data_IF_585799805741
#
_entry.id   IF_585799805741
#
_cell.length_a   1.000
_cell.length_b   1.000
_cell.length_c   1.000
_cell.angle_alpha   90.00
_cell.angle_beta   90.00
_cell.angle_gamma   90.00
#
_symmetry.space_group_name_H-M   'P 1'
#
loop_
_entity.id
_entity.type
_entity.pdbx_description
1 polymer ?
#
# COMPACT_ATOMS: atom_id res chain seq x y z
N UNK A 1 5.14 5.31 12.03
CA UNK A 1 4.35 6.27 10.84
C UNK A 1 2.96 5.56 10.24
N UNK A 2 1.67 6.00 9.96
CA UNK A 2 1.22 5.47 9.03
C UNK A 2 0.99 6.20 7.44
N UNK A 3 0.89 5.88 6.96
CA UNK A 3 0.38 6.77 4.99
C UNK A 3 -0.35 5.87 4.37
N UNK A 4 -1.21 6.44 3.46
CA UNK A 4 -1.76 6.05 2.13
C UNK A 4 -1.11 6.44 0.96
N UNK A 5 -0.82 5.37 0.45
CA UNK A 5 -0.45 5.57 -1.34
C UNK A 5 -1.15 4.77 -2.50
N UNK A 6 -1.69 5.58 -3.21
CA UNK A 6 -2.19 5.47 -4.55
C UNK A 6 -1.64 4.07 -5.33
N UNK A 7 -2.82 2.98 -5.94
CA UNK A 7 -2.56 1.85 -6.24
C UNK A 7 -2.05 2.02 -8.37
N UNK A 8 -0.72 3.00 -8.49
CA UNK A 8 -1.17 3.81 -9.56
C UNK A 8 -1.23 2.91 -11.22
N UNK A 9 -0.95 1.66 -10.93
CA UNK A 9 -1.45 1.01 -12.19
C UNK A 9 -2.72 -0.15 -12.29
N UNK A 10 -3.38 0.07 -10.85
CA UNK A 10 -4.43 -0.59 -10.92
C UNK A 10 -5.27 -0.89 -11.83
N UNK A 11 -5.99 0.52 -12.14
CA UNK A 11 -6.63 0.56 -13.46
C UNK A 11 -6.36 -0.52 -14.56
N UNK A 12 -5.62 -1.34 -15.15
CA UNK A 12 -4.56 -2.44 -16.13
C UNK A 12 -4.82 -3.49 -15.53
N UNK A 13 -5.24 -3.72 -14.50
CA UNK A 13 -5.48 -4.95 -13.76
C UNK A 13 -6.93 -5.08 -13.24
N UNK A 14 -7.54 -4.33 -12.94
CA UNK A 14 -8.95 -4.09 -12.58
C UNK A 14 -10.28 -5.05 -12.74
N UNK A 15 -9.80 -5.55 -14.26
CA UNK A 15 -11.09 -6.51 -15.35
C UNK A 15 -10.57 -7.78 -14.58
N UNK A 16 -9.84 -8.20 -13.90
CA UNK A 16 -8.33 -9.58 -14.16
C UNK A 16 -8.51 -9.56 -12.63
N UNK A 17 -8.72 -8.84 -11.31
CA UNK A 17 -8.25 -8.69 -10.07
C UNK A 17 -8.57 -8.17 -9.08
N UNK A 18 -9.14 -8.60 -8.10
CA UNK A 18 -9.20 -7.16 -7.01
C UNK A 18 -8.35 -5.99 -6.52
N UNK A 19 -8.04 -5.07 -5.91
CA UNK A 19 -7.28 -4.20 -5.48
C UNK A 19 -6.49 -4.74 -4.76
N UNK A 20 -6.94 -5.67 -3.63
CA UNK A 20 -6.31 -6.46 -2.64
C UNK A 20 -5.74 -7.71 -3.15
N UNK A 21 -5.67 -8.70 -4.35
CA UNK A 21 -5.28 -9.12 -4.84
C UNK A 21 -4.14 -8.88 -5.81
N UNK A 22 -3.78 -7.27 -6.44
CA UNK A 22 -2.81 -6.53 -7.24
C UNK A 22 -2.05 -6.25 -5.81
N UNK A 23 -2.32 -5.52 -4.57
CA UNK A 23 -1.62 -5.20 -3.59
C UNK A 23 -0.35 -6.60 -3.39
N UNK A 24 -1.37 -7.85 -3.55
CA UNK A 24 -0.26 -8.83 -2.60
C UNK A 24 0.47 -9.32 -3.36
N UNK A 25 0.44 -9.43 -5.12
CA UNK A 25 1.19 -9.43 -6.12
C UNK A 25 2.27 -8.70 -6.11
N UNK A 26 2.16 -7.44 -5.65
CA UNK A 26 3.54 -6.49 -5.55
C UNK A 26 4.04 -6.63 -4.32
N UNK A 27 3.41 -6.91 -3.02
CA UNK A 27 3.98 -7.55 -2.03
C UNK A 27 5.01 -9.00 -2.19
N UNK A 28 4.09 -9.79 -2.90
CA UNK A 28 4.88 -10.87 -3.66
C UNK A 28 6.04 -10.41 -4.60
N UNK A 29 6.10 -9.36 -4.94
CA UNK A 29 7.24 -8.87 -6.15
C UNK A 29 6.77 -9.42 -7.14
N UNK A 30 5.25 -10.13 -7.78
CA UNK A 30 5.29 -10.43 -8.87
C UNK A 30 4.82 -9.72 -9.83
N UNK A 31 4.24 -8.53 -9.47
CA UNK A 31 3.87 -7.28 -10.10
C UNK A 31 4.58 -5.91 -9.62
N UNK A 32 4.63 -5.17 -10.44
CA UNK A 32 5.74 -4.04 -10.01
C UNK A 32 4.73 -2.94 -10.25
N UNK A 33 4.00 -2.12 -9.24
CA UNK A 33 3.59 -1.14 -8.78
C UNK A 33 4.82 0.27 -8.23
N UNK A 34 4.63 1.48 -9.23
CA UNK A 34 5.79 2.63 -9.04
C UNK A 34 5.53 2.65 -7.81
N UNK A 35 4.41 3.06 -7.06
CA UNK A 35 4.14 3.51 -5.94
C UNK A 35 4.86 2.77 -4.53
N UNK A 36 3.49 1.79 -4.74
CA UNK A 36 3.64 0.68 -3.68
C UNK A 36 5.06 -0.27 -3.37
N UNK A 37 5.31 -0.27 -4.60
CA UNK A 37 6.85 -1.40 -4.43
C UNK A 37 7.66 0.03 -4.18
N UNK A 38 7.54 1.10 -4.26
CA UNK A 38 9.04 2.23 -3.67
C UNK A 38 8.73 2.25 -2.04
N UNK A 39 7.27 2.22 -1.86
CA UNK A 39 7.09 2.49 -0.29
C UNK A 39 7.75 0.75 0.27
N UNK A 40 7.27 -0.30 -0.24
CA UNK A 40 8.12 -1.30 0.24
C UNK A 40 9.23 -1.64 0.39
N UNK A 41 10.18 -0.97 -0.43
CA UNK A 41 11.50 -1.40 -0.58
C UNK A 41 12.15 0.44 0.30
N UNK A 42 11.19 1.24 0.68
CA UNK A 42 11.80 2.15 2.27
C UNK A 42 11.53 1.34 3.29
N UNK A 43 11.15 0.03 3.45
CA UNK A 43 10.84 -1.12 4.48
C UNK A 43 9.20 -0.34 5.53
N UNK A 44 8.54 -0.16 4.25
CA UNK A 44 6.82 0.00 4.71
C UNK A 44 6.61 -1.37 4.72
N UNK A 45 5.47 -2.22 5.32
CA UNK A 45 4.53 -3.13 5.80
C UNK A 45 3.07 -2.90 4.55
N UNK A 46 2.67 -3.32 4.35
CA UNK A 46 1.38 -3.16 3.48
C UNK A 46 0.47 -3.89 4.82
N UNK A 47 -0.86 -3.18 5.05
CA UNK A 47 -1.56 -3.47 5.70
C UNK A 47 -3.04 -4.21 4.93
N UNK A 48 -3.63 -3.15 4.61
CA UNK A 48 -4.84 -2.91 3.89
C UNK A 48 -5.04 -2.40 2.73
N UNK A 49 -6.10 -2.33 1.87
CA UNK A 49 -6.51 -1.45 0.65
C UNK A 49 -7.86 -0.47 1.47
N UNK A 50 -7.69 0.63 1.04
CA UNK A 50 -8.79 1.76 1.23
C UNK A 50 -9.35 2.13 -0.02
N UNK A 51 -10.85 1.46 0.13
CA UNK A 51 -11.92 2.10 -0.98
C UNK A 51 -11.98 3.44 -0.97
N UNK A 52 -11.93 3.98 -2.06
CA UNK A 52 -12.49 6.06 -2.36
C UNK A 52 -11.78 6.74 -1.37
N UNK A 53 -10.45 6.59 -1.41
CA UNK A 53 -9.37 7.20 -0.90
C UNK A 53 -9.17 8.69 -1.19
N UNK A 54 -9.07 8.20 -2.49
CA UNK A 54 -8.71 10.14 -2.98
C UNK A 54 -9.35 9.80 -4.45
N UNK A 55 -9.37 10.75 -5.06
CA UNK A 55 -10.25 10.62 -6.56
C UNK A 55 -9.02 10.85 -7.70
N UNK A 56 -8.80 9.32 -7.87
CA UNK A 56 -7.88 9.09 -9.05
C UNK A 56 -8.33 8.18 -9.71
N UNK A 57 -8.61 8.83 -11.08
CA UNK A 57 -9.03 7.54 -12.42
C UNK A 57 -7.98 6.52 -12.35
N UNK A 58 -6.85 6.66 -12.47
CA UNK A 58 -5.79 5.70 -12.55
C UNK A 58 -5.93 4.77 -11.55
N UNK A 59 -6.21 4.70 -9.76
CA UNK A 59 -6.09 3.74 -8.96
C UNK A 59 -7.39 3.41 -9.10
N UNK A 60 -8.64 4.30 -9.72
CA UNK A 60 -9.58 3.67 -9.53
C UNK A 60 -10.38 4.20 -8.09
N UNK A 61 -9.76 5.15 -7.09
CA UNK A 61 -10.02 5.74 -6.05
C UNK A 61 -9.57 4.80 -4.80
N UNK A 62 -8.72 3.22 -5.38
CA UNK A 62 -7.72 2.93 -4.40
C UNK A 62 -6.70 3.13 -4.25
N UNK A 63 -6.54 2.94 -2.70
CA UNK A 63 -4.86 2.82 -2.14
C UNK A 63 -4.69 1.79 -0.91
N UNK A 64 -3.74 1.80 -1.08
CA UNK A 64 -2.62 0.90 -0.35
C UNK A 64 -2.78 1.87 1.40
N UNK A 65 -2.88 1.27 2.54
CA UNK A 65 -3.09 1.52 4.05
C UNK A 65 -1.54 0.55 4.33
N UNK A 66 -0.31 1.46 4.52
CA UNK A 66 0.79 0.95 5.40
C UNK A 66 1.71 1.81 6.38
N UNK A 67 1.86 0.89 7.09
CA UNK A 67 2.53 1.13 8.18
C UNK A 67 4.57 1.24 7.71
N UNK A 68 4.79 1.96 8.36
CA UNK A 68 6.42 1.82 8.93
C UNK A 68 6.81 2.31 10.48
N UNK A 69 7.34 0.70 11.34
CA UNK A 69 7.41 0.51 12.55
C UNK A 69 8.55 1.11 12.82
N UNK A 70 9.28 2.20 13.75
CA UNK A 70 10.24 2.58 14.41
C UNK A 70 11.18 1.45 14.97
N UNK A 71 11.60 0.55 14.90
CA UNK A 71 11.62 -0.48 15.81
C UNK A 71 13.14 -0.10 17.26
N UNK A 72 13.43 1.15 16.73
CA UNK A 72 14.27 1.82 17.98
C UNK A 72 12.71 2.73 19.32
N UNK A 73 12.04 3.08 18.83
CA UNK A 73 10.76 3.19 19.75
C UNK A 73 10.72 2.46 21.04
N UNK A 74 11.08 2.46 22.05
CA UNK A 74 10.75 2.20 23.23
C UNK A 74 9.86 2.83 24.15
N UNK A 75 8.47 2.79 24.29
CA UNK A 75 7.38 4.02 24.76
C UNK A 75 7.29 3.58 26.19
N UNK A 76 7.67 4.72 26.86
CA UNK A 76 8.04 4.88 28.42
C UNK A 76 6.48 4.18 28.88
N UNK A 77 7.19 3.12 29.55
CA UNK A 77 5.51 2.52 30.78
C UNK A 77 5.28 4.11 31.91
N UNK A 78 4.16 4.77 31.34
CA UNK A 78 3.58 5.43 32.34
C UNK A 78 3.05 4.58 33.67
N UNK A 79 3.82 5.14 34.32
CA UNK A 79 3.35 4.12 36.03
C UNK A 79 1.88 5.00 36.62
#
# INVERSE_FOLDING_TARGET
MIAGGRLFNYCEYAEKMTPQEYAEKVVRSELNDPVLSFQLKNGFRFIKILPNYMRDARSLNYASFIEWKNTKYMPRKVI
#
